data_IF_115272980752
#
_entry.id   IF_115272980752
#
_cell.length_a   1.000
_cell.length_b   1.000
_cell.length_c   1.000
_cell.angle_alpha   90.00
_cell.angle_beta   90.00
_cell.angle_gamma   90.00
#
_symmetry.space_group_name_H-M   'P 1'
#
loop_
_entity.id
_entity.type
_entity.pdbx_description
1 polymer ?
#
# COMPACT_ATOMS: atom_id res chain seq x y z
N UNK A 1 -13.96 -10.67 1.60
CA UNK A 1 -12.97 -11.44 0.13
C UNK A 1 -11.98 -11.59 0.62
N UNK A 2 -10.66 -12.41 0.46
CA UNK A 2 -9.68 -12.17 0.17
C UNK A 2 -9.18 -11.64 -0.99
N UNK A 3 -8.52 -10.67 -0.99
CA UNK A 3 -8.41 -9.86 -2.31
C UNK A 3 -7.50 -10.66 -3.70
N UNK A 4 -7.81 -10.72 -4.84
CA UNK A 4 -6.63 -11.73 -5.47
C UNK A 4 -5.02 -11.11 -5.44
N UNK A 5 -5.12 -9.95 -4.92
CA UNK A 5 -3.95 -8.89 -5.09
C UNK A 5 -2.62 -10.20 -4.43
N UNK A 6 -1.38 -10.05 -4.53
CA UNK A 6 -0.64 -10.32 -4.09
C UNK A 6 -0.32 -10.08 -2.66
N UNK A 7 -0.25 -11.29 -1.78
CA UNK A 7 0.01 -10.53 -0.32
C UNK A 7 0.78 -9.90 0.21
N UNK A 8 0.74 -8.64 1.15
CA UNK A 8 1.55 -8.01 1.56
C UNK A 8 2.33 -8.31 2.62
N UNK A 9 3.27 -7.68 3.16
CA UNK A 9 3.83 -6.27 2.82
C UNK A 9 4.65 -6.69 1.46
N UNK A 10 4.68 -5.09 1.06
CA UNK A 10 5.52 -5.30 -0.16
C UNK A 10 6.74 -3.82 0.04
N UNK A 11 7.75 -4.20 -0.33
CA UNK A 11 9.05 -3.86 0.24
C UNK A 11 9.84 -3.68 -1.52
N UNK A 12 11.10 -2.71 -1.86
CA UNK A 12 11.36 -2.07 -2.89
C UNK A 12 12.60 -3.24 -2.34
N UNK A 13 13.05 -4.46 -3.12
CA UNK A 13 14.46 -4.68 -2.97
C UNK A 13 15.21 -4.46 -4.08
N UNK A 14 16.39 -4.39 -4.02
CA UNK A 14 17.53 -4.52 -4.60
C UNK A 14 18.62 -5.15 -5.10
N UNK A 15 18.73 -6.03 -6.32
CA UNK A 15 20.30 -6.94 -6.18
C UNK A 15 20.57 -6.23 -7.64
N UNK A 16 22.37 -6.22 -7.46
CA UNK A 16 22.94 -5.59 -8.86
C UNK A 16 22.21 -4.56 -9.76
N UNK A 17 21.88 -4.04 -8.93
CA UNK A 17 21.23 -2.35 -9.88
C UNK A 17 19.74 -2.54 -10.04
N UNK A 18 19.18 -3.80 -9.66
CA UNK A 18 17.69 -3.86 -10.34
C UNK A 18 16.89 -4.10 -9.09
N UNK A 19 15.64 -2.91 -9.36
CA UNK A 19 15.05 -2.91 -7.77
C UNK A 19 13.53 -3.42 -8.90
N UNK A 20 12.84 -3.61 -7.86
CA UNK A 20 11.38 -4.36 -8.27
C UNK A 20 10.79 -4.20 -6.48
N UNK A 21 9.58 -4.23 -6.80
CA UNK A 21 8.38 -4.75 -5.77
C UNK A 21 8.26 -5.43 -5.43
N UNK A 22 8.46 -6.53 -4.22
CA UNK A 22 8.36 -7.64 -3.93
C UNK A 22 7.54 -8.22 -2.39
N UNK A 23 6.53 -8.69 -2.54
CA UNK A 23 5.98 -8.96 -1.33
C UNK A 23 7.08 -10.10 -0.14
N UNK A 24 7.02 -9.57 1.14
CA UNK A 24 7.75 -9.59 2.33
C UNK A 24 7.17 -11.29 2.61
N UNK A 25 5.99 -11.79 2.50
CA UNK A 25 5.44 -12.79 2.50
C UNK A 25 5.62 -13.86 1.47
N UNK A 26 5.53 -13.63 0.23
CA UNK A 26 5.28 -14.93 -0.74
C UNK A 26 6.94 -14.74 -0.84
N UNK A 27 8.20 -14.13 -0.65
CA UNK A 27 9.38 -13.70 -1.87
C UNK A 27 8.48 -13.48 -3.04
N UNK A 28 7.93 -13.16 -3.87
CA UNK A 28 7.75 -12.86 -5.51
C UNK A 28 7.41 -11.81 -5.59
N UNK A 29 7.97 -11.19 -6.91
CA UNK A 29 7.39 -9.90 -7.08
C UNK A 29 6.37 -9.70 -7.69
N UNK A 30 5.42 -8.33 -7.38
CA UNK A 30 4.41 -7.68 -7.33
C UNK A 30 4.36 -6.85 -8.71
N UNK A 31 5.88 -6.34 -8.95
CA UNK A 31 5.89 -5.48 -10.22
C UNK A 31 7.76 -5.29 -10.25
N UNK A 32 7.89 -6.02 -11.44
CA UNK A 32 9.21 -6.29 -11.97
C UNK A 32 9.39 -5.85 -13.07
N UNK A 33 10.92 -5.94 -13.25
CA UNK A 33 11.61 -5.42 -14.92
C UNK A 33 10.83 -5.07 -16.04
N UNK A 34 11.09 -4.01 -16.84
CA UNK A 34 10.22 -3.54 -18.16
C UNK A 34 10.78 -4.66 -18.76
N UNK A 35 9.46 -5.49 -19.85
CA UNK A 35 9.08 -6.16 -20.75
C UNK A 35 9.34 -5.48 -22.33
N UNK A 36 9.63 -5.56 -22.78
CA UNK A 36 9.27 -5.13 -24.61
C UNK A 36 8.39 -5.88 -24.78
N UNK A 37 6.98 -5.13 -25.33
CA UNK A 37 5.93 -5.29 -25.95
C UNK A 37 6.56 -5.55 -27.25
N UNK A 38 4.64 -6.31 -28.04
CA UNK A 38 5.37 -6.74 -29.83
C UNK A 38 5.24 -5.19 -30.49
N UNK A 39 5.09 -4.02 -29.69
CA UNK A 39 5.18 -2.74 -31.02
C UNK A 39 6.25 -2.13 -30.72
N UNK A 40 7.40 -3.05 -29.56
CA UNK A 40 8.99 -2.75 -29.77
C UNK A 40 8.58 -1.43 -28.30
N UNK A 41 8.02 -1.29 -27.91
CA UNK A 41 7.72 -0.25 -26.67
C UNK A 41 7.81 -0.70 -25.41
N UNK A 42 8.93 -0.35 -24.56
CA UNK A 42 8.68 -0.45 -22.71
C UNK A 42 7.34 -0.76 -22.52
N UNK A 43 7.53 -1.72 -21.27
CA UNK A 43 6.10 -1.81 -20.42
C UNK A 43 6.39 -2.68 -19.08
N UNK A 44 5.29 -2.65 -17.98
CA UNK A 44 5.89 -3.07 -16.85
C UNK A 44 5.34 -4.19 -16.88
N UNK A 45 5.79 -5.23 -16.04
CA UNK A 45 5.51 -6.44 -15.78
C UNK A 45 4.79 -6.63 -14.49
N UNK A 46 3.35 -7.14 -14.36
CA UNK A 46 2.46 -7.29 -13.22
C UNK A 46 2.44 -8.73 -13.48
N UNK A 47 3.24 -9.73 -12.53
CA UNK A 47 2.67 -11.36 -12.60
C UNK A 47 1.81 -11.69 -12.07
N UNK A 48 1.16 -10.91 -11.44
CA UNK A 48 -0.44 -11.50 -11.05
C UNK A 48 -1.43 -10.46 -12.01
N UNK A 49 -2.02 -11.18 -13.40
CA UNK A 49 -2.91 -10.42 -14.43
C UNK A 49 -2.20 -9.55 -14.97
N UNK A 50 -1.23 -9.72 -14.69
CA UNK A 50 -1.22 -8.15 -16.08
C UNK A 50 -1.48 -6.77 -16.01
N UNK A 51 -1.40 -5.54 -16.34
CA UNK A 51 -1.88 -4.37 -16.71
C UNK A 51 -3.38 -4.05 -15.79
N UNK A 52 -4.22 -4.98 -16.67
CA UNK A 52 -5.64 -4.98 -15.93
C UNK A 52 -5.26 -5.94 -14.79
N UNK A 53 -4.17 -6.30 -14.16
CA UNK A 53 -4.46 -7.38 -13.15
C UNK A 53 -4.52 -6.60 -11.76
N UNK A 54 -4.72 -7.52 -10.55
CA UNK A 54 -5.63 -6.88 -9.30
C UNK A 54 -3.86 -6.19 -8.75
N UNK A 55 -2.89 -6.45 -8.83
CA UNK A 55 -1.56 -5.79 -8.30
C UNK A 55 -1.47 -4.12 -8.30
N UNK A 56 -1.86 -4.83 -9.97
CA UNK A 56 -2.05 -2.94 -11.04
C UNK A 56 -2.62 -2.37 -10.54
N UNK A 57 -3.69 -2.85 -10.50
CA UNK A 57 -5.45 -2.10 -10.09
C UNK A 57 -4.72 -1.44 -8.63
N UNK A 58 -4.44 -2.10 -7.41
CA UNK A 58 -3.86 -1.90 -5.81
C UNK A 58 -2.83 -0.47 -6.34
N UNK A 59 -2.00 -0.60 -7.28
CA UNK A 59 -1.04 0.54 -7.31
C UNK A 59 -1.53 1.45 -7.72
N UNK A 60 -2.47 1.88 -8.85
CA UNK A 60 -3.65 2.59 -9.34
C UNK A 60 -4.20 3.27 -8.36
N UNK A 61 -4.68 2.51 -7.83
CA UNK A 61 -5.49 3.06 -6.33
C UNK A 61 -5.08 3.68 -5.18
N UNK A 62 -3.25 3.73 -5.41
CA UNK A 62 -2.58 4.09 -4.23
C UNK A 62 -3.08 5.59 -3.75
N UNK A 63 -3.19 6.00 -4.66
CA UNK A 63 -3.42 7.99 -4.51
C UNK A 63 -4.46 8.31 -4.12
N UNK A 64 -5.80 7.41 -4.18
CA UNK A 64 -7.15 7.74 -3.90
C UNK A 64 -7.09 7.40 -2.48
N UNK A 65 -6.25 5.79 -2.01
CA UNK A 65 -6.48 5.31 -0.83
C UNK A 65 -5.33 5.98 0.48
N UNK A 66 -4.66 6.78 -0.31
CA UNK A 66 -4.02 7.56 0.46
C UNK A 66 -5.07 9.53 1.56
N UNK A 67 -5.15 9.68 0.06
CA UNK A 67 -6.17 11.00 0.63
C UNK A 67 -7.23 9.93 1.45
N UNK A 68 -8.12 9.09 1.10
CA UNK A 68 -9.27 8.71 1.72
C UNK A 68 -8.69 8.29 3.27
N UNK A 69 -7.16 7.50 3.50
CA UNK A 69 -6.95 7.23 4.44
C UNK A 69 -6.49 8.31 5.77
N UNK A 70 -6.49 9.90 5.49
CA UNK A 70 -5.80 10.59 5.40
C UNK A 70 -7.29 11.53 6.52
N UNK A 71 -8.02 11.16 5.49
CA UNK A 71 -9.58 12.05 5.94
C UNK A 71 -10.25 10.57 6.71
N UNK A 72 -10.02 9.30 7.19
CA UNK A 72 -10.55 8.35 7.73
C UNK A 72 -9.37 8.52 9.41
N UNK A 73 -7.94 9.20 9.37
CA UNK A 73 -7.03 9.42 10.61
C UNK A 73 -8.05 10.70 10.67
N UNK A 74 -8.51 12.26 10.50
CA UNK A 74 -9.04 12.69 10.87
C UNK A 74 -10.33 13.05 11.65
N UNK A 75 -11.29 12.16 10.87
CA UNK A 75 -12.61 11.50 11.67
C UNK A 75 -12.34 10.72 13.28
N UNK A 76 -11.34 9.64 13.00
CA UNK A 76 -10.43 8.72 14.44
C UNK A 76 -10.51 10.39 15.06
N UNK A 77 -9.26 11.30 15.02
CA UNK A 77 -9.13 11.91 15.89
C UNK A 77 -9.87 12.64 16.81
N UNK A 78 -10.80 13.06 15.68
CA UNK A 78 -12.22 13.62 16.23
C UNK A 78 -13.28 13.22 17.15
N UNK A 79 -13.12 11.84 17.06
CA UNK A 79 -14.12 10.93 17.58
C UNK A 79 -13.28 10.89 18.94
N UNK A 80 -11.60 10.64 18.82
CA UNK A 80 -10.98 10.14 19.77
C UNK A 80 -11.17 11.43 21.33
N UNK A 81 -10.92 12.63 20.61
CA UNK A 81 -11.25 14.04 21.42
C UNK A 81 -12.47 13.87 22.20
N UNK A 82 -13.57 13.39 21.36
CA UNK A 82 -15.12 13.59 21.83
C UNK A 82 -15.63 12.39 22.77
N UNK A 83 -14.35 11.25 23.08
CA UNK A 83 -15.11 10.10 23.51
C UNK A 83 -14.61 10.08 25.42
N UNK A 84 -15.96 10.22 25.76
CA UNK A 84 -15.56 10.17 27.31
C UNK A 84 -15.55 9.13 27.94
N UNK A 85 -15.90 7.58 27.08
CA UNK A 85 -15.20 6.21 27.70
C UNK A 85 -13.81 6.18 27.66
N UNK A 86 -13.17 6.10 28.62
CA UNK A 86 -11.55 5.78 28.49
C UNK A 86 -11.10 4.49 27.65
N UNK A 87 -11.55 3.58 28.04
CA UNK A 87 -11.43 2.22 27.17
C UNK A 87 -11.54 2.36 25.48
N UNK A 88 -13.36 3.36 25.46
CA UNK A 88 -12.80 3.44 23.97
C UNK A 88 -12.13 4.32 23.53
N UNK A 89 -12.00 5.42 24.06
CA UNK A 89 -11.05 6.66 23.94
C UNK A 89 -9.09 5.75 23.40
N UNK A 90 -9.16 4.81 24.39
CA UNK A 90 -7.30 4.09 24.14
C UNK A 90 -7.86 3.78 22.79
N UNK A 91 -9.12 2.69 22.71
CA UNK A 91 -8.51 2.30 21.47
C UNK A 91 -8.60 3.15 20.12
N UNK A 92 -9.46 4.32 19.67
CA UNK A 92 -9.48 5.25 18.92
C UNK A 92 -8.09 5.99 19.27
N UNK A 93 -7.46 5.91 20.32
CA UNK A 93 -6.16 6.48 19.88
C UNK A 93 -4.79 5.22 19.41
N UNK A 94 -4.97 4.23 20.13
CA UNK A 94 -4.24 2.98 19.18
C UNK A 94 -4.36 3.10 17.58
N UNK A 95 -5.80 3.30 17.30
CA UNK A 95 -6.21 3.04 15.49
C UNK A 95 -5.25 4.15 15.12
N UNK A 96 -5.28 5.41 15.31
CA UNK A 96 -5.15 6.57 15.04
C UNK A 96 -3.42 6.58 15.16
N UNK A 97 -3.13 6.38 15.93
CA UNK A 97 -1.71 5.26 16.08
C UNK A 97 -1.17 4.96 15.07
N UNK A 98 -1.69 3.83 14.48
CA UNK A 98 -1.23 3.29 13.80
C UNK A 98 -1.61 3.65 12.11
N UNK A 99 -2.47 4.52 11.62
CA UNK A 99 -2.90 4.86 10.78
C UNK A 99 -1.51 6.34 10.45
N UNK A 100 -1.51 6.96 11.38
CA UNK A 100 -0.34 8.13 11.41
C UNK A 100 1.05 7.06 10.80
N UNK A 101 1.40 6.01 11.68
CA UNK A 101 2.37 5.82 11.09
C UNK A 101 2.25 4.51 9.66
N UNK A 102 1.41 4.59 9.18
CA UNK A 102 1.10 4.41 7.99
C UNK A 102 1.35 5.01 7.00
N UNK A 103 0.55 6.44 7.35
CA UNK A 103 1.21 7.61 6.86
C UNK A 103 1.91 8.27 6.59
N UNK A 104 2.76 8.08 7.52
CA UNK A 104 4.10 8.76 7.74
C UNK A 104 5.02 7.75 6.93
N UNK A 105 5.01 7.05 6.72
CA UNK A 105 5.98 5.92 5.71
C UNK A 105 5.58 6.30 4.19
N UNK A 106 3.74 6.18 3.95
CA UNK A 106 3.88 6.44 2.73
C UNK A 106 3.68 7.97 1.98
N UNK A 107 3.91 8.98 2.77
CA UNK A 107 4.84 10.43 2.39
C UNK A 107 5.92 10.42 2.34
N UNK A 108 6.98 9.10 3.30
CA UNK A 108 8.45 9.15 2.48
C UNK A 108 9.10 9.57 4.14
N UNK A 109 8.40 9.90 4.44
CA UNK A 109 9.11 10.32 6.00
C UNK A 109 9.41 8.50 6.62
N UNK A 110 10.64 9.07 7.18
CA UNK A 110 11.78 7.88 7.85
C UNK A 110 11.35 7.29 9.49
#
# INVERSE_FOLDING_TARGET
MSGKHTPGPWTIWTSNSYRRIVSDTTRREVLCGTVQRSDGCPDLHFPNGGHEGPDARLIAAAPELLAVAEMALSYIEAVCFNTPNEKKRRNYADAASQIRAALSKARGAA
#
